data_IF_999861420806
#
_entry.id   IF_999861420806
#
_cell.length_a   1.000
_cell.length_b   1.000
_cell.length_c   1.000
_cell.angle_alpha   90.00
_cell.angle_beta   90.00
_cell.angle_gamma   90.00
#
_symmetry.space_group_name_H-M   'P 1'
#
loop_
_entity.id
_entity.type
_entity.pdbx_description
1 polymer ?
#
# COMPACT_ATOMS: atom_id res chain seq x y z
N UNK A 1 -42.05 -30.88 1.66
CA UNK A 1 -40.35 -30.23 1.23
C UNK A 1 -39.20 -30.87 2.04
N UNK A 2 -38.86 -31.91 1.12
CA UNK A 2 -37.95 -32.58 1.66
C UNK A 2 -36.61 -31.68 1.15
N UNK A 3 -35.93 -32.11 1.78
CA UNK A 3 -34.42 -31.66 2.47
C UNK A 3 -33.36 -31.73 0.92
N UNK A 4 -33.23 -31.21 0.07
CA UNK A 4 -32.13 -31.56 -0.72
C UNK A 4 -31.21 -31.83 -0.14
N UNK A 5 -30.36 -32.75 -0.64
CA UNK A 5 -28.95 -33.82 -0.21
C UNK A 5 -28.15 -32.36 -0.10
N UNK A 6 -28.43 -31.56 1.05
CA UNK A 6 -27.15 -30.63 1.07
C UNK A 6 -25.57 -31.34 0.91
N UNK A 7 -25.14 -30.93 -0.32
CA UNK A 7 -23.56 -30.83 -0.43
C UNK A 7 -22.63 -31.68 0.37
N UNK A 8 -22.48 -33.03 -0.62
CA UNK A 8 -21.49 -34.13 -0.26
C UNK A 8 -20.04 -33.32 -0.56
N UNK A 9 -19.76 -32.04 0.15
CA UNK A 9 -17.86 -31.81 0.24
C UNK A 9 -16.85 -32.56 -0.39
N UNK A 10 -17.10 -32.62 -1.61
CA UNK A 10 -16.07 -33.47 -2.80
C UNK A 10 -14.73 -33.09 -2.48
N UNK A 11 -13.68 -34.23 -2.84
CA UNK A 11 -12.39 -33.37 -2.84
C UNK A 11 -11.97 -32.64 -3.60
N UNK A 12 -12.69 -32.76 -4.81
CA UNK A 12 -12.61 -32.07 -6.61
C UNK A 12 -12.95 -30.30 -5.87
N UNK A 13 -14.45 -30.35 -5.07
CA UNK A 13 -14.85 -28.96 -4.79
C UNK A 13 -14.23 -28.01 -3.87
N UNK A 14 -13.23 -28.75 -3.33
CA UNK A 14 -12.40 -28.58 -2.28
C UNK A 14 -11.08 -28.15 -3.25
N UNK A 15 -10.43 -28.59 -3.69
CA UNK A 15 -9.16 -27.97 -4.81
C UNK A 15 -9.89 -26.56 -5.25
N UNK A 16 -10.63 -26.77 -6.54
CA UNK A 16 -11.55 -25.67 -6.72
C UNK A 16 -12.05 -24.19 -5.88
N UNK A 17 -12.14 -24.67 -4.72
CA UNK A 17 -12.55 -23.71 -3.81
C UNK A 17 -11.05 -23.18 -3.43
N UNK A 18 -10.14 -23.67 -3.02
CA UNK A 18 -8.67 -23.37 -2.79
C UNK A 18 -7.83 -22.66 -4.18
N UNK A 19 -8.55 -23.16 -5.09
CA UNK A 19 -8.04 -22.35 -6.11
C UNK A 19 -8.52 -20.98 -6.75
N UNK A 20 -10.26 -20.79 -6.40
CA UNK A 20 -10.64 -19.39 -6.47
C UNK A 20 -10.46 -18.93 -4.99
N UNK A 21 -9.63 -19.51 -3.55
CA UNK A 21 -9.47 -18.66 -2.75
C UNK A 21 -8.14 -18.12 -3.10
N UNK A 22 -7.27 -18.62 -3.67
CA UNK A 22 -5.97 -17.54 -4.10
C UNK A 22 -5.92 -16.89 -5.08
N UNK A 23 -6.82 -17.25 -5.93
CA UNK A 23 -7.05 -15.52 -6.95
C UNK A 23 -7.90 -14.17 -6.03
N UNK A 24 -8.73 -15.22 -5.41
CA UNK A 24 -9.47 -13.95 -4.38
C UNK A 24 -7.93 -13.36 -3.49
N UNK A 25 -7.63 -13.78 -3.01
CA UNK A 25 -6.22 -13.67 -2.07
C UNK A 25 -4.87 -12.79 -2.74
N UNK A 26 -5.17 -13.03 -3.89
CA UNK A 26 -4.20 -12.07 -4.99
C UNK A 26 -4.61 -11.10 -5.47
N UNK A 27 -5.96 -10.83 -5.54
CA UNK A 27 -6.78 -9.79 -5.89
C UNK A 27 -6.89 -8.25 -4.90
N UNK A 28 -7.18 -9.42 -3.45
CA UNK A 28 -7.08 -8.73 -2.10
C UNK A 28 -6.44 -8.03 -2.05
N UNK A 29 -4.67 -8.79 -1.79
CA UNK A 29 -3.41 -8.05 -1.79
C UNK A 29 -2.73 -6.92 -2.42
N UNK A 30 -3.35 -7.42 -4.06
CA UNK A 30 -3.10 -6.25 -4.98
C UNK A 30 -3.85 -5.01 -4.93
N UNK A 31 -5.21 -5.30 -4.39
CA UNK A 31 -5.66 -4.00 -4.23
C UNK A 31 -5.41 -3.13 -2.49
N UNK A 32 -5.29 -3.94 -1.99
CA UNK A 32 -4.91 -3.77 -0.46
C UNK A 32 -3.53 -2.44 -0.76
N UNK A 33 -2.38 -3.68 -1.33
CA UNK A 33 -0.96 -2.46 -1.57
C UNK A 33 -1.45 -1.04 -2.65
N UNK A 34 -2.60 -1.36 -3.51
CA UNK A 34 -2.78 -0.11 -4.27
C UNK A 34 -3.31 0.84 -3.68
N UNK A 35 -4.25 0.92 -2.61
CA UNK A 35 -5.50 1.64 -2.09
C UNK A 35 -3.98 2.21 -0.97
N UNK A 36 -3.24 1.20 -0.24
CA UNK A 36 -2.77 1.93 0.64
C UNK A 36 -1.26 2.87 0.54
N UNK A 37 -1.40 2.72 -0.19
CA UNK A 37 -0.11 3.51 -1.60
C UNK A 37 -0.92 5.06 -1.86
N UNK A 38 -2.23 4.67 -2.10
CA UNK A 38 -3.23 5.84 -2.75
C UNK A 38 -2.94 6.78 -1.16
N UNK A 39 -3.53 6.14 -0.37
CA UNK A 39 -3.89 6.92 0.85
C UNK A 39 -2.60 7.55 1.37
N UNK A 40 -1.50 6.78 1.44
CA UNK A 40 0.30 7.41 1.87
C UNK A 40 0.30 8.33 1.48
N UNK A 41 -0.32 8.68 -0.30
CA UNK A 41 0.63 9.88 -1.20
C UNK A 41 -0.80 10.78 -0.35
N UNK A 42 -2.06 10.79 -0.72
CA UNK A 42 -3.16 11.69 -0.28
C UNK A 42 -2.92 12.19 1.33
N UNK A 43 -2.18 10.93 2.43
CA UNK A 43 -2.00 12.17 3.30
C UNK A 43 -0.48 13.00 3.11
N UNK A 44 0.15 12.13 2.42
CA UNK A 44 1.64 13.30 2.07
C UNK A 44 1.39 14.87 1.35
N UNK A 45 0.35 14.83 0.41
CA UNK A 45 0.24 15.81 -0.19
C UNK A 45 -0.61 16.52 0.57
N UNK A 46 -1.82 16.22 1.46
CA UNK A 46 -2.07 16.70 2.40
C UNK A 46 -1.69 17.75 3.79
N UNK A 47 -0.56 17.40 3.94
CA UNK A 47 0.61 17.85 4.48
C UNK A 47 1.75 18.68 4.52
N UNK A 48 1.69 18.27 3.11
CA UNK A 48 2.54 19.28 2.26
C UNK A 48 1.53 20.51 1.36
N UNK A 49 2.00 21.86 2.35
CA UNK A 49 1.57 22.61 1.71
C UNK A 49 2.16 23.33 0.34
N UNK A 50 1.77 23.38 -0.84
CA UNK A 50 2.37 24.08 -2.00
C UNK A 50 3.25 25.10 -1.52
N UNK A 51 3.24 25.64 -0.37
CA UNK A 51 3.90 26.94 -0.01
C UNK A 51 5.23 26.68 0.43
N UNK A 52 6.07 25.41 0.48
CA UNK A 52 6.82 24.99 1.19
C UNK A 52 8.05 24.63 0.11
N UNK A 53 9.35 24.87 -0.03
CA UNK A 53 10.66 24.72 -1.20
C UNK A 53 11.64 24.48 -0.24
N UNK A 54 12.29 23.17 -0.37
CA UNK A 54 13.64 22.80 -0.15
C UNK A 54 14.49 23.51 -0.88
N UNK A 55 15.35 24.10 -0.36
CA UNK A 55 16.91 24.76 -0.63
C UNK A 55 17.93 23.77 -0.41
N UNK A 56 18.88 24.02 -1.31
CA UNK A 56 20.01 23.22 -1.49
C UNK A 56 21.26 23.76 -2.27
N UNK A 57 22.41 23.35 -2.31
CA UNK A 57 23.22 23.79 -2.50
C UNK A 57 24.20 23.42 -3.45
N UNK A 58 24.12 22.35 -4.18
CA UNK A 58 24.30 20.78 -5.30
C UNK A 58 25.65 21.01 -5.36
N UNK A 59 27.04 20.33 -4.75
CA UNK A 59 28.27 19.83 -4.98
C UNK A 59 28.19 18.71 -5.86
N UNK A 60 29.68 18.50 -6.17
CA UNK A 60 29.90 16.73 -7.02
C UNK A 60 29.70 16.00 -5.98
N UNK A 61 29.83 16.42 -4.64
CA UNK A 61 29.90 15.14 -3.69
C UNK A 61 28.62 14.29 -2.94
N UNK A 62 27.77 15.45 -3.32
CA UNK A 62 26.13 16.26 -2.36
C UNK A 62 25.87 17.21 -2.02
N UNK A 63 24.70 17.69 -1.36
CA UNK A 63 24.86 19.10 -0.87
C UNK A 63 25.71 19.44 0.23
N UNK A 64 25.98 20.51 -0.51
CA UNK A 64 27.50 21.01 0.00
C UNK A 64 26.67 22.45 1.52
N UNK A 65 27.38 22.55 2.03
CA UNK A 65 27.56 23.84 3.00
C UNK A 65 27.34 25.15 2.54
N UNK A 66 26.78 26.12 3.00
CA UNK A 66 26.43 27.34 2.32
C UNK A 66 26.44 28.05 3.61
N UNK A 67 26.72 29.47 3.81
CA UNK A 67 26.28 30.61 5.11
C UNK A 67 24.94 30.90 4.57
N UNK A 68 24.52 31.08 6.14
CA UNK A 68 22.97 31.51 5.92
C UNK A 68 22.40 33.14 5.69
N UNK A 69 23.42 34.01 5.41
CA UNK A 69 24.01 35.19 4.32
C UNK A 69 23.68 34.95 2.84
N UNK A 70 23.90 33.78 2.31
CA UNK A 70 24.04 33.79 1.31
C UNK A 70 22.40 33.90 0.24
N UNK A 71 21.76 33.67 1.59
CA UNK A 71 20.40 33.72 1.02
C UNK A 71 19.42 34.61 2.19
N UNK A 72 20.19 35.69 2.32
CA UNK A 72 19.60 36.98 2.82
C UNK A 72 18.41 37.56 2.82
N UNK A 73 18.14 37.88 1.10
CA UNK A 73 16.71 38.35 0.44
C UNK A 73 15.70 37.38 1.24
N UNK A 74 15.23 36.35 1.49
CA UNK A 74 14.74 35.37 2.06
C UNK A 74 14.45 34.65 3.06
N UNK A 75 16.07 35.55 4.04
CA UNK A 75 15.96 34.68 5.49
C UNK A 75 14.85 34.92 6.47
N UNK A 76 14.03 36.00 5.88
CA UNK A 76 12.58 36.11 7.49
C UNK A 76 11.62 35.01 6.41
N UNK A 77 11.45 34.53 5.67
CA UNK A 77 10.83 33.20 5.00
C UNK A 77 10.75 32.02 4.88
N UNK A 78 12.49 31.73 5.84
CA UNK A 78 13.33 30.57 5.63
C UNK A 78 13.52 29.91 7.53
N UNK A 79 13.53 29.02 7.32
CA UNK A 79 14.12 28.20 8.57
C UNK A 79 15.53 27.21 7.55
N UNK A 80 16.50 27.39 8.71
CA UNK A 80 17.82 26.74 7.82
C UNK A 80 17.77 26.13 8.71
N UNK A 81 18.60 24.64 8.07
CA UNK A 81 19.36 23.71 9.38
C UNK A 81 20.65 22.78 8.65
N UNK A 82 20.88 21.99 9.44
CA UNK A 82 21.58 20.74 9.11
C UNK A 82 20.89 19.47 8.64
N UNK A 83 21.82 18.60 8.33
CA UNK A 83 21.48 17.51 8.25
C UNK A 83 22.93 16.61 7.65
N UNK A 84 22.90 15.48 8.68
CA UNK A 84 24.15 14.43 8.21
C UNK A 84 23.51 12.92 8.47
N UNK A 85 24.27 12.31 7.52
CA UNK A 85 24.21 10.41 8.06
C UNK A 85 24.55 10.39 8.45
N UNK A 86 24.08 9.52 10.04
CA UNK A 86 24.82 9.25 11.36
C UNK A 86 24.42 7.63 11.89
N UNK A 87 25.15 6.63 12.22
CA UNK A 87 25.00 5.48 12.59
C UNK A 87 24.64 5.55 14.32
N UNK A 88 23.47 5.30 14.92
CA UNK A 88 23.09 5.24 16.07
C UNK A 88 23.42 3.98 16.81
N UNK A 89 24.21 4.40 17.86
CA UNK A 89 24.75 3.03 18.79
C UNK A 89 23.93 3.21 20.12
N UNK A 90 23.39 1.91 20.76
CA UNK A 90 24.18 0.81 20.53
C UNK A 90 23.34 -0.48 19.46
N UNK A 91 22.29 0.41 18.76
CA UNK A 91 21.67 -0.04 17.63
C UNK A 91 22.19 -0.57 16.29
N UNK A 92 23.07 -0.18 16.03
CA UNK A 92 23.72 -0.19 14.66
C UNK A 92 22.53 0.66 13.56
N UNK A 93 21.93 1.22 13.79
CA UNK A 93 20.94 1.98 12.78
C UNK A 93 21.34 3.13 12.25
N UNK A 94 21.23 3.35 10.67
CA UNK A 94 21.87 4.20 10.09
C UNK A 94 20.51 5.33 9.39
N UNK A 95 20.54 6.63 10.18
CA UNK A 95 19.52 7.43 10.34
C UNK A 95 19.87 8.95 9.60
N UNK A 96 19.29 9.67 9.49
CA UNK A 96 19.52 11.05 9.40
C UNK A 96 19.20 11.43 10.21
N UNK A 97 20.28 12.61 10.55
CA UNK A 97 20.00 13.58 12.03
C UNK A 97 19.89 15.06 11.53
N UNK A 98 18.93 15.27 12.16
CA UNK A 98 18.72 16.77 11.40
C UNK A 98 18.57 17.97 12.29
N UNK A 99 18.88 19.33 12.24
CA UNK A 99 18.25 20.35 12.91
C UNK A 99 17.52 21.81 12.54
N UNK A 100 16.63 22.23 12.64
CA UNK A 100 16.48 23.61 12.58
C UNK A 100 16.51 24.67 13.35
N UNK A 101 16.82 25.64 12.83
CA UNK A 101 17.08 26.77 13.80
C UNK A 101 16.11 27.69 13.24
N UNK A 102 15.19 28.20 14.23
CA UNK A 102 14.15 28.93 14.51
C UNK A 102 13.26 28.56 13.74
N UNK A 103 12.58 26.94 13.47
CA UNK A 103 11.26 26.81 12.84
C UNK A 103 10.13 27.57 12.63
N UNK A 104 9.49 28.47 14.29
CA UNK A 104 8.23 28.92 14.48
C UNK A 104 7.91 29.86 13.18
N UNK A 105 8.58 30.63 12.80
CA UNK A 105 8.41 31.36 11.62
C UNK A 105 7.97 30.53 10.56
N UNK A 106 8.28 29.75 10.08
CA UNK A 106 8.01 29.08 8.74
C UNK A 106 7.27 27.56 8.78
N UNK A 107 7.47 26.76 10.13
CA UNK A 107 6.85 25.55 10.39
C UNK A 107 5.59 25.60 11.01
N UNK A 108 4.11 25.29 11.04
CA UNK A 108 3.51 25.27 11.97
C UNK A 108 3.47 24.61 12.70
N UNK A 109 4.83 23.59 12.87
CA UNK A 109 4.66 22.61 14.13
C UNK A 109 5.95 22.81 15.05
N UNK A 110 5.69 23.14 16.04
CA UNK A 110 6.53 23.51 17.36
C UNK A 110 7.84 22.12 17.83
N UNK A 111 8.14 21.97 17.02
CA UNK A 111 9.07 20.71 16.94
C UNK A 111 10.44 21.43 17.35
N UNK A 112 11.32 21.46 18.76
CA UNK A 112 12.66 21.85 19.37
C UNK A 112 13.32 20.54 20.01
N UNK A 113 14.24 20.39 19.76
CA UNK A 113 15.58 19.80 20.45
C UNK A 113 16.69 20.99 21.19
N UNK A 114 16.65 20.51 22.28
CA UNK A 114 17.53 21.40 23.08
C UNK A 114 18.37 20.68 23.95
N UNK A 115 20.22 21.43 23.98
CA UNK A 115 21.05 20.74 24.34
C UNK A 115 21.43 19.68 23.92
N UNK A 116 21.55 18.41 24.62
CA UNK A 116 21.65 17.33 24.23
C UNK A 116 20.83 16.16 24.24
N UNK A 117 19.39 16.45 24.13
CA UNK A 117 18.38 15.74 23.74
C UNK A 117 18.56 15.86 22.09
N UNK A 118 17.65 14.92 22.00
CA UNK A 118 17.35 14.72 20.99
C UNK A 118 15.98 13.99 20.89
N UNK A 119 15.05 14.76 19.76
CA UNK A 119 13.61 13.71 19.82
C UNK A 119 13.77 12.33 18.27
N UNK A 120 13.13 11.76 18.55
CA UNK A 120 13.34 10.33 17.65
C UNK A 120 12.19 10.17 16.77
N UNK A 121 11.68 10.14 15.69
CA UNK A 121 10.78 10.14 14.79
C UNK A 121 10.22 8.72 14.87
N UNK A 122 8.62 8.90 14.90
CA UNK A 122 7.93 7.52 15.83
C UNK A 122 8.02 6.01 15.27
N UNK A 123 8.80 6.06 13.62
CA UNK A 123 9.11 4.78 13.36
C UNK A 123 10.52 4.03 14.11
N UNK A 124 11.42 4.94 15.04
CA UNK A 124 12.08 4.56 15.44
C UNK A 124 11.57 3.97 17.00
N UNK A 125 12.10 3.02 17.31
CA UNK A 125 11.54 2.64 18.73
C UNK A 125 13.19 2.36 19.49
N UNK A 126 13.74 3.17 19.43
CA UNK A 126 14.70 3.82 20.47
C UNK A 126 14.70 4.15 22.10
N UNK A 127 14.99 4.14 22.44
CA UNK A 127 15.05 4.41 24.29
C UNK A 127 16.29 4.57 25.20
N UNK A 128 16.17 5.85 26.08
CA UNK A 128 17.36 5.65 26.24
C UNK A 128 18.77 6.67 25.81
N UNK A 129 20.05 6.42 26.60
CA UNK A 129 20.77 7.24 25.80
C UNK A 129 21.34 6.83 24.44
N UNK A 130 21.76 6.95 23.58
CA UNK A 130 22.45 6.72 22.10
C UNK A 130 23.54 7.50 22.09
N UNK A 131 24.72 6.96 21.25
CA UNK A 131 25.47 7.16 20.92
C UNK A 131 25.74 7.68 19.41
N UNK A 132 25.42 9.05 18.89
CA UNK A 132 25.65 9.61 17.46
C UNK A 132 26.86 9.77 16.55
N UNK A 133 27.13 9.08 15.58
CA UNK A 133 28.33 9.51 14.50
C UNK A 133 29.77 8.51 15.34
N UNK A 134 30.97 8.85 14.05
CA UNK A 134 31.74 8.03 14.90
C UNK A 134 32.39 8.65 15.58
N UNK A 135 32.40 9.68 16.08
CA UNK A 135 32.92 10.68 17.26
C UNK A 135 32.12 10.06 19.03
N UNK A 136 31.54 9.60 18.33
CA UNK A 136 30.73 9.16 20.07
C UNK A 136 30.17 10.33 20.57
N UNK A 137 29.16 11.08 20.29
CA UNK A 137 28.79 12.12 20.96
C UNK A 137 27.26 11.21 21.78
N UNK A 138 27.47 11.48 22.45
CA UNK A 138 26.22 11.11 23.84
C UNK A 138 24.91 11.95 23.93
N UNK A 139 23.99 11.23 23.48
CA UNK A 139 22.57 11.91 23.67
C UNK A 139 21.67 11.60 24.44
N UNK A 140 20.95 12.69 24.51
CA UNK A 140 19.25 11.40 25.65
C UNK A 140 18.13 11.54 24.64
N UNK A 141 17.53 10.44 24.48
CA UNK A 141 16.41 10.85 23.83
C UNK A 141 15.40 11.27 25.10
N UNK A 142 14.86 12.67 24.26
CA UNK A 142 14.33 13.50 25.05
C UNK A 142 12.26 13.68 24.64
N UNK A 143 11.82 12.17 23.68
CA UNK A 143 10.71 11.96 23.24
C UNK A 143 10.57 11.87 21.74
N UNK A 144 9.71 11.64 21.37
CA UNK A 144 9.30 11.22 19.72
C UNK A 144 8.47 12.19 19.40
N UNK A 145 8.73 12.63 17.73
CA UNK A 145 8.07 13.74 17.33
C UNK A 145 7.56 13.20 15.92
N UNK A 146 6.53 13.53 15.56
CA UNK A 146 5.84 13.33 14.26
C UNK A 146 5.89 14.86 13.87
N UNK A 147 6.19 15.00 12.62
CA UNK A 147 6.22 15.67 12.26
C UNK A 147 5.55 15.70 10.43
N UNK A 148 4.81 16.26 9.73
CA UNK A 148 4.29 16.38 8.25
C UNK A 148 5.58 16.37 7.17
N UNK A 149 6.52 17.27 7.34
CA UNK A 149 7.61 17.47 6.35
C UNK A 149 8.57 16.61 6.63
N UNK A 150 8.75 15.89 7.95
CA UNK A 150 10.12 15.04 7.87
C UNK A 150 9.64 13.54 8.04
N UNK A 151 10.20 12.71 7.65
CA UNK A 151 10.23 11.28 7.74
C UNK A 151 10.39 10.83 9.07
N UNK A 152 9.27 9.87 9.60
CA UNK A 152 9.36 9.24 10.99
C UNK A 152 10.50 8.36 11.33
N UNK A 153 11.48 8.07 10.24
CA UNK A 153 13.01 7.64 11.03
C UNK A 153 14.03 8.63 11.05
N UNK A 154 14.03 9.89 11.07
CA UNK A 154 14.58 10.68 11.10
C UNK A 154 14.78 10.83 12.54
N UNK A 155 16.24 11.66 12.95
CA UNK A 155 16.26 11.83 14.44
C UNK A 155 16.80 13.68 14.31
N UNK A 156 15.95 14.43 15.14
CA UNK A 156 15.86 15.77 15.34
C UNK A 156 16.84 15.85 16.51
N UNK A 157 17.65 16.30 16.38
CA UNK A 157 18.98 17.19 17.19
C UNK A 157 18.80 18.31 17.56
N UNK A 158 19.61 19.01 18.41
CA UNK A 158 19.37 20.75 18.96
C UNK A 158 20.82 21.00 17.59
N UNK A 159 20.22 22.23 17.46
CA UNK A 159 21.49 23.02 16.80
C UNK A 159 22.64 22.86 17.14
N UNK A 160 23.13 23.01 18.38
CA UNK A 160 24.51 22.89 19.10
C UNK A 160 24.59 21.88 18.90
N UNK A 161 24.05 20.23 19.05
CA UNK A 161 24.75 18.74 18.79
C UNK A 161 25.30 19.07 17.25
N UNK A 162 24.12 19.34 16.58
CA UNK A 162 24.45 19.03 15.27
C UNK A 162 25.41 20.02 14.42
N UNK A 163 25.83 21.47 14.94
CA UNK A 163 27.33 22.15 14.48
C UNK A 163 28.44 21.04 15.30
N UNK A 164 28.70 20.42 16.11
CA UNK A 164 29.68 19.55 16.63
C UNK A 164 29.43 18.79 16.25
N UNK A 165 28.71 17.82 15.88
CA UNK A 165 28.73 16.82 14.59
C UNK A 165 29.12 17.22 13.24
N UNK A 166 28.82 17.91 12.63
CA UNK A 166 29.07 18.23 11.53
C UNK A 166 30.45 18.94 11.17
N UNK A 167 31.36 19.19 12.82
CA UNK A 167 31.99 20.47 12.67
C UNK A 167 32.30 21.99 11.93
N UNK A 168 30.48 22.42 11.78
CA UNK A 168 30.36 24.02 11.39
C UNK A 168 29.76 24.48 12.22
N UNK A 169 30.34 25.87 12.35
CA UNK A 169 29.87 27.12 13.37
C UNK A 169 28.62 27.63 12.64
N UNK A 170 28.90 28.30 11.83
CA UNK A 170 28.00 29.09 10.88
C UNK A 170 27.38 28.85 9.61
N UNK A 171 28.16 27.42 9.07
CA UNK A 171 27.48 27.23 7.87
C UNK A 171 25.64 26.17 7.88
N UNK A 172 25.17 26.17 6.79
CA UNK A 172 24.19 25.15 7.01
C UNK A 172 23.97 24.48 5.57
N UNK A 173 23.02 23.07 5.84
CA UNK A 173 23.41 22.52 4.35
C UNK A 173 22.22 22.34 3.67
N UNK A 174 21.00 23.16 4.07
CA UNK A 174 19.71 22.99 3.52
C UNK A 174 18.87 24.35 4.08
N UNK A 175 17.62 24.50 3.43
CA UNK A 175 16.76 25.75 3.82
C UNK A 175 15.47 25.12 3.63
N UNK A 176 14.50 25.54 4.32
CA UNK A 176 13.01 25.02 3.78
C UNK A 176 12.48 26.92 3.65
N UNK A 177 12.23 27.16 2.23
CA UNK A 177 12.08 28.55 1.75
C UNK A 177 10.47 28.41 1.88
N UNK A 178 9.34 29.34 2.24
CA UNK A 178 7.76 29.62 2.59
C UNK A 178 7.37 30.26 1.60
N UNK A 179 6.86 30.12 0.43
CA UNK A 179 5.93 30.76 -0.26
C UNK A 179 6.59 31.66 -0.72
N UNK A 180 8.00 31.27 -2.16
CA UNK A 180 8.70 32.47 -2.36
C UNK A 180 8.16 32.84 -4.00
N UNK A 181 8.46 34.08 -3.94
CA UNK A 181 8.18 34.97 -5.35
C UNK A 181 8.87 34.45 -6.31
N UNK A 182 7.97 34.55 -7.65
CA UNK A 182 8.87 34.29 -8.61
C UNK A 182 10.39 34.88 -8.99
N UNK A 183 10.53 36.10 -8.66
CA UNK A 183 11.75 36.73 -8.32
C UNK A 183 12.83 36.82 -7.13
N UNK A 184 12.28 35.98 -6.37
CA UNK A 184 13.09 35.01 -4.96
C UNK A 184 13.10 33.83 -5.52
N UNK A 185 12.60 32.96 -6.60
CA UNK A 185 12.95 31.99 -6.73
C UNK A 185 14.02 31.85 -8.10
N UNK A 186 13.89 32.92 -8.87
CA UNK A 186 15.19 33.52 -9.99
C UNK A 186 16.14 34.01 -9.49
N UNK A 187 16.17 34.55 -7.99
CA UNK A 187 17.61 35.27 -7.61
C UNK A 187 18.37 33.80 -7.71
N UNK A 188 17.57 33.22 -6.39
CA UNK A 188 18.57 32.29 -5.65
C UNK A 188 18.92 30.94 -6.65
N UNK A 189 18.03 30.74 -7.58
CA UNK A 189 18.32 29.85 -8.93
C UNK A 189 19.92 30.08 -9.62
N UNK A 190 19.86 31.90 -9.62
CA UNK A 190 21.23 32.41 -10.60
C UNK A 190 22.10 32.07 -9.15
N UNK A 191 22.17 32.61 -8.22
CA UNK A 191 23.13 32.38 -6.81
C UNK A 191 23.52 30.50 -7.12
N UNK A 192 23.02 30.15 -7.98
CA UNK A 192 23.32 28.33 -7.85
C UNK A 192 23.08 27.07 -7.01
N UNK A 193 21.26 27.74 -6.58
CA UNK A 193 20.58 27.15 -5.46
C UNK A 193 19.74 26.50 -5.92
N UNK A 194 19.34 25.18 -5.93
CA UNK A 194 18.36 24.49 -6.41
C UNK A 194 17.50 24.45 -5.45
N UNK A 195 16.24 24.44 -5.74
CA UNK A 195 14.75 24.93 -5.09
C UNK A 195 14.03 23.90 -5.62
N UNK A 196 13.50 22.77 -4.69
CA UNK A 196 12.75 21.49 -5.07
C UNK A 196 11.10 22.37 -4.51
N UNK A 197 10.43 22.41 -5.04
CA UNK A 197 8.94 22.13 -4.60
C UNK A 197 8.72 20.80 -4.02
N UNK A 198 8.74 20.38 -2.41
CA UNK A 198 8.54 19.16 -1.52
C UNK A 198 7.19 19.04 -2.35
N UNK A 199 5.71 19.66 -3.21
CA UNK A 199 4.53 18.69 -3.57
C UNK A 199 5.26 18.56 -5.26
N UNK A 200 6.03 19.50 -5.80
CA UNK A 200 6.62 18.52 -7.05
C UNK A 200 6.91 17.02 -6.86
N UNK A 201 7.60 17.20 -6.07
CA UNK A 201 7.71 15.70 -5.76
C UNK A 201 7.06 14.17 -5.46
N UNK A 202 5.93 14.92 -4.69
CA UNK A 202 4.69 14.13 -3.52
C UNK A 202 3.73 14.01 -5.47
N UNK A 203 3.69 15.09 -6.02
CA UNK A 203 2.71 14.76 -7.06
C UNK A 203 3.21 14.03 -8.32
N UNK A 204 4.60 14.62 -9.11
CA UNK A 204 5.26 13.20 -9.57
C UNK A 204 5.18 11.49 -8.60
N UNK A 205 5.34 11.54 -7.93
CA UNK A 205 5.10 9.69 -7.32
C UNK A 205 3.67 10.31 -6.99
N UNK A 206 2.77 10.71 -6.49
CA UNK A 206 1.20 10.89 -6.61
C UNK A 206 0.88 10.00 -7.85
N UNK A 207 0.98 10.87 -8.86
CA UNK A 207 0.60 10.59 -10.41
C UNK A 207 1.30 8.97 -10.88
N UNK A 208 2.93 8.99 -10.31
CA UNK A 208 2.87 7.09 -10.66
C UNK A 208 2.17 6.37 -9.73
N UNK A 209 1.19 6.59 -8.41
CA UNK A 209 0.23 5.89 -7.59
C UNK A 209 -0.50 6.02 -8.21
N UNK A 210 -1.33 6.86 -9.16
CA UNK A 210 -2.06 6.80 -9.46
C UNK A 210 -2.70 5.97 -10.76
N UNK A 211 -1.21 5.69 -11.30
CA UNK A 211 -1.76 5.01 -12.62
C UNK A 211 -1.22 3.72 -12.12
N UNK A 212 -0.61 3.86 -11.18
CA UNK A 212 -0.90 1.88 -9.96
C UNK A 212 -2.18 1.50 -9.87
N UNK A 213 -2.75 2.80 -9.82
CA UNK A 213 -4.65 2.40 -9.15
C UNK A 213 -5.42 2.05 -10.40
N UNK A 214 -5.05 2.96 -11.62
CA UNK A 214 -5.60 2.62 -12.68
C UNK A 214 -5.38 0.99 -13.09
N UNK A 215 -3.77 0.94 -12.71
CA UNK A 215 -3.62 -0.59 -13.63
C UNK A 215 -3.98 -1.86 -13.28
N UNK A 216 -4.65 -1.44 -11.90
CA UNK A 216 -5.52 -2.71 -10.95
C UNK A 216 -6.33 -3.40 -11.39
N UNK A 217 -7.17 -2.90 -13.08
CA UNK A 217 -7.66 -3.79 -13.73
C UNK A 217 -6.59 -4.36 -14.44
N UNK A 218 -5.70 -4.79 -14.44
CA UNK A 218 -4.55 -5.94 -15.28
C UNK A 218 -4.58 -7.04 -13.90
N UNK A 219 -4.69 -6.42 -13.05
CA UNK A 219 -5.00 -7.73 -11.93
C UNK A 219 -6.18 -8.59 -12.22
N UNK A 220 -7.61 -7.67 -12.07
CA UNK A 220 -8.48 -8.00 -11.75
C UNK A 220 -9.43 -8.41 -12.92
N UNK A 221 -8.70 -8.24 -14.52
CA UNK A 221 -9.80 -9.09 -15.58
C UNK A 221 -8.74 -10.59 -15.74
N UNK A 222 -7.66 -10.31 -15.53
CA UNK A 222 -7.24 -12.03 -15.44
C UNK A 222 -7.64 -12.80 -14.42
N UNK A 223 -7.69 -12.52 -13.22
CA UNK A 223 -8.10 -13.06 -12.09
C UNK A 223 -9.42 -13.72 -12.28
N UNK A 224 -10.72 -12.66 -12.54
CA UNK A 224 -11.90 -12.77 -13.13
C UNK A 224 -11.95 -14.50 -13.82
N UNK A 225 -10.70 -14.53 -14.66
CA UNK A 225 -10.40 -14.99 -15.84
C UNK A 225 -10.34 -16.10 -15.77
N UNK A 226 -9.46 -16.70 -14.51
CA UNK A 226 -8.47 -17.79 -13.93
C UNK A 226 -10.34 -18.31 -13.11
N UNK A 227 -10.87 -17.31 -12.06
CA UNK A 227 -12.04 -17.69 -11.42
C UNK A 227 -12.91 -18.22 -12.03
N UNK A 228 -13.27 -17.67 -13.82
CA UNK A 228 -14.24 -18.21 -14.38
C UNK A 228 -14.22 -19.66 -14.96
N UNK A 229 -12.59 -19.94 -15.42
CA UNK A 229 -12.20 -20.80 -16.03
C UNK A 229 -12.35 -22.14 -14.73
N UNK A 230 -12.07 -21.73 -13.44
CA UNK A 230 -11.67 -22.98 -12.88
C UNK A 230 -13.65 -23.19 -12.40
N UNK A 231 -14.49 -22.14 -12.19
CA UNK A 231 -15.74 -22.40 -11.80
C UNK A 231 -16.29 -23.30 -13.22
N UNK A 232 -16.34 -22.91 -14.58
CA UNK A 232 -16.41 -23.72 -15.89
C UNK A 232 -15.91 -25.27 -15.25
N UNK A 233 -14.72 -25.33 -15.44
CA UNK A 233 -14.18 -26.71 -15.11
C UNK A 233 -14.75 -27.42 -14.00
N UNK A 234 -14.79 -26.72 -12.79
CA UNK A 234 -15.81 -27.60 -11.66
C UNK A 234 -17.20 -27.83 -12.03
N UNK A 235 -18.04 -27.12 -12.81
CA UNK A 235 -19.53 -27.22 -12.74
C UNK A 235 -19.45 -28.28 -14.25
N UNK A 236 -18.77 -28.21 -15.53
CA UNK A 236 -18.32 -29.17 -16.59
C UNK A 236 -17.80 -30.52 -15.80
N UNK A 237 -16.93 -31.23 -15.16
CA UNK A 237 -17.41 -32.56 -14.28
C UNK A 237 -17.85 -32.71 -13.49
N UNK A 238 -18.42 -31.85 -12.91
CA UNK A 238 -20.10 -32.25 -11.57
C UNK A 238 -20.75 -32.55 -12.82
N UNK A 239 -21.22 -31.80 -13.52
CA UNK A 239 -22.23 -31.81 -14.57
C UNK A 239 -21.87 -33.66 -15.24
N UNK A 240 -20.77 -34.29 -15.55
CA UNK A 240 -21.04 -35.43 -15.94
C UNK A 240 -21.25 -36.46 -14.77
N UNK A 241 -20.16 -36.18 -13.86
CA UNK A 241 -20.75 -37.13 -12.52
C UNK A 241 -22.20 -37.16 -11.92
N UNK A 242 -22.82 -36.12 -12.16
CA UNK A 242 -24.37 -35.92 -12.27
C UNK A 242 -25.46 -35.81 -13.21
N UNK A 243 -24.88 -36.83 -14.09
CA UNK A 243 -25.66 -36.82 -15.48
C UNK A 243 -27.22 -37.80 -15.38
N UNK A 244 -27.05 -39.16 -14.59
CA UNK A 244 -27.58 -40.03 -13.94
C UNK A 244 -29.24 -39.42 -13.28
N UNK A 245 -28.68 -38.81 -11.99
CA UNK A 245 -29.43 -37.52 -11.27
C UNK A 245 -30.31 -36.60 -11.92
N UNK A 246 -29.88 -36.01 -12.89
CA UNK A 246 -30.39 -34.88 -13.85
C UNK A 246 -31.11 -35.20 -14.61
N UNK A 247 -30.73 -36.41 -15.38
CA UNK A 247 -31.67 -37.42 -16.25
C UNK A 247 -33.04 -38.16 -15.57
N UNK A 248 -32.65 -38.17 -14.23
CA UNK A 248 -34.31 -38.77 -13.60
C UNK A 248 -35.04 -37.31 -13.74
N UNK A 249 -34.29 -36.52 -12.70
CA UNK A 249 -34.85 -35.09 -12.50
C UNK A 249 -35.44 -34.56 -13.93
N UNK A 250 -34.95 -34.98 -14.83
CA UNK A 250 -36.22 -34.46 -16.36
C UNK A 250 -37.07 -35.34 -16.66
N UNK A 251 -36.76 -37.20 -16.66
CA UNK A 251 -37.99 -37.60 -16.29
C UNK A 251 -39.01 -37.69 -15.58
N UNK A 252 -39.16 -37.02 -14.26
CA UNK A 252 -39.84 -36.38 -13.08
C UNK A 252 -40.80 -35.39 -14.22
N UNK A 253 -40.10 -34.91 -14.77
CA UNK A 253 -41.04 -33.33 -15.40
C UNK A 253 -40.03 -32.08 -14.74
N UNK A 254 -38.98 -32.28 -14.03
CA UNK A 254 -38.42 -30.85 -13.68
C UNK A 254 -38.37 -29.70 -14.78
N UNK A 255 -38.47 -29.14 -14.78
CA UNK A 255 -38.14 -27.78 -15.68
C UNK A 255 -36.87 -27.02 -15.74
N UNK A 256 -36.65 -26.75 -16.66
CA UNK A 256 -35.17 -26.59 -17.33
C UNK A 256 -34.78 -25.34 -16.21
N UNK A 257 -35.40 -24.37 -15.89
CA UNK A 257 -35.00 -23.27 -14.29
C UNK A 257 -34.81 -24.49 -13.41
N UNK A 258 -35.28 -25.30 -13.27
CA UNK A 258 -35.09 -25.57 -11.52
C UNK A 258 -33.55 -26.37 -11.45
N UNK A 259 -33.52 -27.35 -12.80
CA UNK A 259 -32.18 -27.75 -13.16
C UNK A 259 -30.90 -26.74 -13.34
N UNK A 260 -30.79 -25.75 -14.19
CA UNK A 260 -30.41 -24.37 -13.85
C UNK A 260 -30.22 -24.14 -12.55
N UNK A 261 -31.16 -23.97 -11.82
CA UNK A 261 -30.79 -23.06 -10.59
C UNK A 261 -30.14 -23.78 -9.75
N UNK A 262 -30.42 -24.95 -9.92
CA UNK A 262 -29.39 -25.82 -8.69
C UNK A 262 -28.11 -26.07 -9.40
N UNK A 263 -27.60 -26.24 -10.38
CA UNK A 263 -26.42 -26.66 -10.61
C UNK A 263 -25.79 -24.52 -10.30
N UNK A 264 -26.24 -23.82 -10.43
CA UNK A 264 -25.76 -22.87 -10.39
C UNK A 264 -25.55 -22.16 -9.00
N UNK A 265 -26.55 -22.66 -7.73
CA UNK A 265 -26.56 -22.71 -6.77
C UNK A 265 -25.32 -23.30 -5.94
N UNK A 266 -25.19 -24.56 -6.36
CA UNK A 266 -23.29 -24.81 -6.32
C UNK A 266 -22.64 -24.58 -6.37
N UNK A 267 -22.73 -23.82 -7.83
CA UNK A 267 -21.50 -22.55 -8.05
C UNK A 267 -21.25 -21.54 -7.20
N UNK A 268 -22.59 -20.77 -6.92
CA UNK A 268 -22.75 -19.80 -6.10
C UNK A 268 -21.52 -20.23 -4.67
N UNK A 269 -22.09 -21.09 -4.35
CA UNK A 269 -21.67 -22.03 -3.09
C UNK A 269 -19.76 -22.13 -2.87
N UNK A 270 -19.71 -22.93 -3.82
CA UNK A 270 -18.06 -22.71 -3.74
C UNK A 270 -17.72 -21.46 -4.09
N UNK A 271 -18.01 -20.34 -5.37
CA UNK A 271 -17.74 -19.18 -5.28
C UNK A 271 -17.17 -18.41 -3.94
N UNK A 272 -18.29 -18.65 -3.15
CA UNK A 272 -18.68 -17.64 -1.63
C UNK A 272 -17.84 -18.18 -0.76
N UNK A 273 -17.79 -19.80 -0.68
CA UNK A 273 -16.34 -20.09 0.01
C UNK A 273 -15.48 -19.94 -0.26
N UNK A 274 -15.17 -20.04 -1.48
CA UNK A 274 -13.53 -19.49 -2.18
C UNK A 274 -13.27 -18.58 -2.03
N UNK A 275 -14.29 -17.32 -2.23
CA UNK A 275 -13.87 -15.94 -2.10
C UNK A 275 -14.07 -15.69 -0.65
N UNK A 276 -14.58 -16.29 0.66
CA UNK A 276 -14.48 -15.57 2.45
C UNK A 276 -13.35 -16.29 2.40
N UNK A 277 -12.44 -17.48 2.05
CA UNK A 277 -11.27 -18.21 2.19
C UNK A 277 -10.14 -17.39 1.93
N UNK A 278 -10.55 -16.89 0.41
CA UNK A 278 -9.64 -15.76 -0.24
C UNK A 278 -9.26 -14.86 0.27
N UNK A 279 -10.48 -13.90 0.72
CA UNK A 279 -10.56 -12.66 1.68
C UNK A 279 -9.50 -12.89 3.00
N UNK A 280 -9.85 -13.63 3.58
CA UNK A 280 -9.31 -14.12 4.87
C UNK A 280 -7.73 -14.16 4.92
N UNK A 281 -7.04 -14.94 3.85
CA UNK A 281 -5.96 -15.08 3.32
C UNK A 281 -5.20 -13.75 2.62
N UNK A 282 -6.20 -13.03 2.16
CA UNK A 282 -5.78 -12.03 1.31
C UNK A 282 -5.27 -10.78 2.57
N UNK A 283 -5.96 -10.91 3.51
CA UNK A 283 -5.97 -9.80 4.49
C UNK A 283 -4.88 -10.07 5.62
N UNK A 284 -4.56 -11.31 5.66
CA UNK A 284 -3.10 -11.58 6.72
C UNK A 284 -2.24 -11.44 5.74
N UNK A 285 -2.17 -11.73 4.53
CA UNK A 285 -0.88 -11.43 3.20
C UNK A 285 -0.24 -9.98 3.22
N UNK A 286 -1.94 -9.30 3.31
CA UNK A 286 -1.90 -7.49 3.16
C UNK A 286 -1.11 -7.34 4.38
N UNK A 287 -1.02 -7.48 5.39
CA UNK A 287 -0.59 -7.08 6.63
C UNK A 287 0.91 -7.42 6.68
N UNK A 288 0.98 -8.97 6.21
CA UNK A 288 2.52 -9.48 6.00
C UNK A 288 3.43 -8.49 5.25
N UNK A 289 2.71 -8.22 3.82
CA UNK A 289 3.23 -7.60 2.85
C UNK A 289 3.88 -5.87 3.77
N UNK A 290 2.79 -5.24 4.37
CA UNK A 290 2.58 -4.08 4.69
C UNK A 290 3.86 -4.11 6.01
N UNK A 291 4.45 -5.12 6.93
CA UNK A 291 5.07 -5.41 7.70
C UNK A 291 6.37 -5.62 6.93
N UNK A 292 6.69 -6.17 5.91
CA UNK A 292 8.12 -6.10 4.93
C UNK A 292 8.15 -5.14 4.12
N UNK A 293 7.04 -4.30 3.89
CA UNK A 293 7.16 -2.78 3.10
C UNK A 293 7.62 -1.51 3.69
N UNK A 294 7.23 -1.75 5.45
CA UNK A 294 7.76 -0.75 5.81
C UNK A 294 8.86 -1.00 6.72
N UNK A 295 9.35 -2.46 6.96
CA UNK A 295 11.00 -2.80 7.03
C UNK A 295 11.50 -1.93 6.24
N UNK A 296 11.47 -2.02 5.27
CA UNK A 296 11.86 -1.77 3.74
C UNK A 296 12.11 -0.12 3.51
N UNK A 297 10.78 0.50 3.56
CA UNK A 297 10.85 1.39 2.91
C UNK A 297 9.78 2.55 4.08
N UNK A 298 11.00 2.83 5.26
CA UNK A 298 10.71 3.47 6.32
C UNK A 298 9.52 3.94 6.46
N UNK A 299 8.60 3.62 7.55
CA UNK A 299 7.35 4.13 7.94
C UNK A 299 6.25 4.88 7.64
N UNK A 300 6.22 5.10 6.26
CA UNK A 300 5.62 6.10 5.22
C UNK A 300 4.60 5.32 4.62
N UNK A 301 4.34 3.98 4.80
CA UNK A 301 3.64 2.71 4.42
C UNK A 301 2.52 2.43 5.27
N UNK A 302 1.44 3.37 5.12
CA UNK A 302 0.33 3.07 5.93
C UNK A 302 -0.72 1.59 5.06
N UNK A 303 -0.90 0.56 5.40
CA UNK A 303 -2.14 -0.33 4.47
C UNK A 303 -3.32 -0.57 5.52
N UNK A 304 -4.30 0.33 4.44
CA UNK A 304 -5.63 0.82 4.78
C UNK A 304 -6.27 -0.30 3.97
N UNK A 305 -7.18 -1.06 4.77
CA UNK A 305 -7.92 -2.37 3.78
C UNK A 305 -9.46 -1.43 4.50
N UNK A 306 -9.56 -0.90 3.10
CA UNK A 306 -11.50 -0.49 2.83
C UNK A 306 -12.26 -1.57 2.83
N UNK A 307 -13.04 -1.15 3.74
CA UNK A 307 -14.63 -2.25 3.70
C UNK A 307 -15.08 -2.13 2.45
N UNK A 308 -14.81 -1.50 1.56
CA UNK A 308 -15.88 -1.50 0.15
C UNK A 308 -15.25 -2.19 -1.13
N UNK A 309 -13.12 -2.34 -0.79
CA UNK A 309 -12.62 -3.71 -1.31
C UNK A 309 -12.75 -4.69 -1.26
N UNK A 310 -13.21 -5.21 0.17
CA UNK A 310 -13.51 -6.27 0.51
C UNK A 310 -14.69 -6.65 -0.27
N UNK A 311 -15.42 -5.81 0.12
CA UNK A 311 -17.07 -5.83 -0.89
C UNK A 311 -16.82 -6.46 -2.44
N UNK A 312 -16.22 -5.64 -3.05
CA UNK A 312 -15.82 -5.58 -4.55
C UNK A 312 -15.42 -6.99 -4.61
N UNK A 313 -13.91 -7.26 -4.04
CA UNK A 313 -13.19 -8.77 -4.26
C UNK A 313 -14.35 -9.76 -4.35
N UNK A 314 -14.43 -9.33 -3.16
CA UNK A 314 -16.16 -10.78 -3.21
C UNK A 314 -17.14 -11.12 -3.95
N UNK A 315 -17.73 -9.56 -4.51
CA UNK A 315 -18.81 -9.21 -5.66
C UNK A 315 -18.20 -10.17 -6.51
N UNK A 316 -17.07 -9.50 -7.63
CA UNK A 316 -16.30 -10.03 -8.69
C UNK A 316 -15.56 -11.39 -8.79
N UNK A 317 -15.86 -12.06 -7.18
CA UNK A 317 -15.18 -13.30 -7.31
C UNK A 317 -16.93 -13.99 -7.62
N UNK A 318 -17.59 -13.48 -6.85
CA UNK A 318 -19.20 -14.55 -7.09
C UNK A 318 -19.38 -14.78 -8.85
N UNK A 319 -19.62 -13.30 -9.20
CA UNK A 319 -19.84 -12.87 -10.52
C UNK A 319 -18.82 -13.63 -10.92
N UNK A 320 -17.72 -13.48 -11.63
CA UNK A 320 -17.11 -14.31 -12.03
C UNK A 320 -16.65 -15.87 -11.92
N UNK A 321 -17.51 -16.51 -11.04
CA UNK A 321 -18.05 -17.61 -10.45
C UNK A 321 -19.29 -18.14 -11.17
N UNK A 322 -19.78 -17.27 -10.85
CA UNK A 322 -21.42 -17.15 -12.06
C UNK A 322 -21.30 -17.41 -13.37
N UNK A 323 -20.45 -16.78 -14.47
CA UNK A 323 -20.16 -16.44 -15.60
C UNK A 323 -19.53 -17.60 -15.52
N UNK A 324 -18.71 -18.25 -15.29
CA UNK A 324 -18.05 -18.99 -15.66
C UNK A 324 -19.08 -20.76 -15.49
N UNK A 325 -19.67 -20.87 -14.65
CA UNK A 325 -20.24 -21.90 -14.78
C UNK A 325 -21.69 -21.91 -15.45
N UNK A 326 -22.06 -20.76 -16.45
CA UNK A 326 -23.19 -20.24 -17.01
C UNK A 326 -23.26 -21.20 -18.13
N UNK A 327 -22.14 -21.39 -19.37
CA UNK A 327 -22.09 -22.13 -20.06
C UNK A 327 -22.10 -23.99 -19.94
N UNK A 328 -21.22 -24.25 -19.05
CA UNK A 328 -21.79 -25.73 -18.80
C UNK A 328 -23.36 -26.09 -17.98
N UNK A 329 -23.59 -25.45 -17.40
CA UNK A 329 -25.10 -25.25 -17.11
C UNK A 329 -26.30 -25.63 -17.70
N UNK A 330 -26.22 -24.30 -18.68
CA UNK A 330 -27.23 -24.25 -19.82
C UNK A 330 -26.61 -25.67 -20.81
N UNK A 331 -25.68 -25.70 -21.13
CA UNK A 331 -25.61 -26.71 -22.30
C UNK A 331 -26.25 -28.18 -21.37
N UNK A 332 -26.28 -28.31 -20.47
CA UNK A 332 -26.83 -29.76 -19.64
C UNK A 332 -28.00 -29.53 -19.66
N UNK A 333 -28.85 -28.74 -19.42
CA UNK A 333 -30.24 -28.29 -19.54
C UNK A 333 -30.78 -28.21 -20.92
N UNK A 334 -30.04 -28.16 -21.93
CA UNK A 334 -30.26 -28.56 -23.77
C UNK A 334 -30.42 -29.80 -23.93
N UNK A 335 -29.59 -30.52 -23.09
CA UNK A 335 -29.59 -32.25 -23.46
C UNK A 335 -31.35 -33.28 -22.70
N UNK A 336 -31.36 -34.13 -24.26
CA UNK A 336 -31.96 -34.90 -23.91
C UNK A 336 -31.95 -35.51 -23.05
N UNK A 337 -33.49 -36.28 -22.20
CA UNK A 337 -32.98 -37.17 -21.23
C UNK A 337 -32.79 -38.56 -21.37
N UNK A 338 -32.78 -38.72 -22.63
CA UNK A 338 -32.39 -40.25 -23.24
C UNK A 338 -31.11 -40.70 -23.41
N UNK A 339 -30.35 -39.56 -24.14
CA UNK A 339 -29.25 -39.37 -24.26
C UNK A 339 -27.92 -39.04 -22.47
N UNK A 340 -28.61 -38.16 -21.95
CA UNK A 340 -28.43 -38.47 -20.55
C UNK A 340 -28.10 -39.70 -19.61
N UNK A 341 -29.12 -40.60 -20.09
CA UNK A 341 -29.21 -41.62 -18.82
C UNK A 341 -28.43 -43.37 -20.11
N UNK A 342 -28.51 -42.62 -21.78
CA UNK A 342 -27.36 -43.65 -22.47
C UNK A 342 -26.16 -43.28 -22.01
N UNK A 343 -25.72 -42.42 -21.94
CA UNK A 343 -24.52 -42.44 -21.87
C UNK A 343 -23.56 -42.59 -20.48
N UNK A 344 -24.78 -42.50 -19.34
CA UNK A 344 -24.47 -42.91 -18.40
C UNK A 344 -24.33 -44.66 -17.86
N UNK A 345 -24.62 -45.10 -18.53
CA UNK A 345 -24.66 -46.53 -18.68
C UNK A 345 -23.40 -47.22 -19.11
N UNK A 346 -22.29 -46.24 -20.21
CA UNK A 346 -21.13 -46.63 -20.57
C UNK A 346 -20.07 -46.44 -19.30
#
# INVERSE_FOLDING_TARGET
MNRLPLFKYNSRARSTSWGIALCTMFLVASFSVASGLKLSMDKLEGNFSSEYFLVTKPDSNGPSFFEADQIEPVLEKTATGLFSEELLEPSGIETTVFSISDPHHVLKESIVASGNTVLIGTSLHLSGNITIGSDSHNASIGGGFSSTIFPSDWVLASDSLMRELTEQTAAVNFAILKDPTTLEMDSLTSAGFVLQNMIGIIDFLSDGVDQIGQDVWLVLIPSSFVIALLAYSFLGSETVDKRHEIGILKTIGAGRAKILSYLMANSIIISLWGGLLGLALGIVLSYGLSTALSSAFTSAFMLEIDEWLLVASLTATVAAGILGALPPAIRMTTTSPVQDLKEASI
#
